data_IF_380164813361
#
_entry.id   IF_380164813361
#
_cell.length_a   1.000
_cell.length_b   1.000
_cell.length_c   1.000
_cell.angle_alpha   90.00
_cell.angle_beta   90.00
_cell.angle_gamma   90.00
#
_symmetry.space_group_name_H-M   'P 1'
#
loop_
_entity.id
_entity.type
_entity.pdbx_description
1 polymer ?
#
# COMPACT_ATOMS: atom_id res chain seq x y z
N UNK A 1 47.05 -23.69 73.22
CA UNK A 1 46.66 -24.29 71.86
C UNK A 1 46.99 -23.65 70.95
N UNK A 2 47.69 -23.76 69.77
CA UNK A 2 48.50 -24.98 69.25
C UNK A 2 47.95 -24.77 67.85
N UNK A 3 48.84 -24.81 66.85
CA UNK A 3 49.24 -24.82 65.79
C UNK A 3 48.83 -23.91 64.83
N UNK A 4 49.82 -23.36 63.95
CA UNK A 4 51.39 -23.80 63.40
C UNK A 4 50.90 -24.57 62.33
N UNK A 5 51.03 -24.21 61.09
CA UNK A 5 51.56 -25.08 60.13
C UNK A 5 51.47 -24.56 58.84
N UNK A 6 53.12 -23.59 58.32
CA UNK A 6 53.47 -24.19 57.28
C UNK A 6 52.60 -23.92 55.87
N UNK A 7 52.93 -22.62 54.99
CA UNK A 7 54.04 -22.66 53.64
C UNK A 7 54.46 -24.11 52.89
N UNK A 8 53.72 -23.76 51.90
CA UNK A 8 54.22 -23.89 50.44
C UNK A 8 53.88 -23.60 49.48
N UNK A 9 54.44 -22.57 49.24
CA UNK A 9 54.66 -21.93 47.78
C UNK A 9 55.02 -22.72 46.41
N UNK A 10 54.25 -23.25 45.97
CA UNK A 10 54.99 -24.35 44.88
C UNK A 10 54.72 -23.10 43.44
N UNK A 11 55.41 -22.56 43.03
CA UNK A 11 55.71 -22.44 40.88
C UNK A 11 54.84 -22.97 40.71
N UNK A 12 54.04 -22.46 39.69
CA UNK A 12 53.34 -23.20 38.03
C UNK A 12 52.85 -22.28 37.47
N UNK A 13 53.72 -21.46 36.24
CA UNK A 13 53.51 -21.70 35.22
C UNK A 13 52.31 -20.17 34.91
N UNK A 14 52.85 -19.24 34.71
CA UNK A 14 52.54 -18.40 33.54
C UNK A 14 52.09 -18.85 32.24
N UNK A 15 50.65 -19.41 32.19
CA UNK A 15 50.02 -19.37 31.11
C UNK A 15 49.56 -18.19 30.43
N UNK A 16 50.13 -17.61 29.62
CA UNK A 16 49.35 -16.33 28.44
C UNK A 16 48.40 -16.62 28.09
N UNK A 17 47.19 -16.20 28.86
CA UNK A 17 45.71 -15.97 28.40
C UNK A 17 45.97 -15.48 27.12
N UNK A 18 46.15 -15.76 26.07
CA UNK A 18 46.27 -14.50 24.57
C UNK A 18 44.36 -14.83 24.47
N UNK A 19 44.09 -13.80 24.62
CA UNK A 19 42.71 -13.35 24.16
C UNK A 19 42.43 -13.13 22.97
N UNK A 20 42.20 -14.13 22.45
CA UNK A 20 41.81 -14.98 21.00
C UNK A 20 40.23 -14.40 20.75
N UNK A 21 40.12 -12.98 19.98
CA UNK A 21 39.16 -12.61 19.53
C UNK A 21 38.50 -13.54 18.85
N UNK A 22 37.56 -14.75 19.28
CA UNK A 22 37.20 -15.65 18.16
C UNK A 22 35.63 -15.16 17.66
N UNK A 23 36.48 -14.46 16.15
CA UNK A 23 35.37 -14.19 15.54
C UNK A 23 34.84 -15.25 15.03
N UNK A 24 33.38 -15.00 14.37
CA UNK A 24 32.55 -16.34 13.87
C UNK A 24 32.68 -16.36 12.48
N UNK A 25 33.63 -17.61 12.31
CA UNK A 25 33.89 -18.31 10.56
C UNK A 25 32.68 -18.13 10.15
N UNK A 26 32.26 -17.17 9.05
CA UNK A 26 31.22 -17.10 8.30
C UNK A 26 31.10 -17.97 7.38
N UNK A 27 30.94 -19.13 7.17
CA UNK A 27 30.97 -19.70 6.02
C UNK A 27 30.40 -19.43 4.80
N UNK A 28 31.32 -19.52 3.37
CA UNK A 28 30.76 -18.96 2.34
C UNK A 28 29.29 -19.63 2.31
N UNK A 29 27.93 -18.56 2.39
CA UNK A 29 26.84 -19.23 1.58
C UNK A 29 26.93 -19.63 0.60
N UNK A 30 26.39 -20.94 -0.35
CA UNK A 30 26.98 -21.81 -1.27
C UNK A 30 25.92 -20.86 -2.34
N UNK A 31 26.51 -19.96 -3.18
CA UNK A 31 25.52 -18.84 -4.57
C UNK A 31 25.00 -20.14 -4.90
N UNK A 32 23.54 -20.22 -4.52
CA UNK A 32 22.24 -21.18 -5.50
C UNK A 32 22.67 -20.51 -6.82
N UNK A 33 23.20 -20.80 -7.85
CA UNK A 33 23.05 -20.63 -9.03
C UNK A 33 21.86 -20.29 -9.84
N UNK A 34 20.97 -19.54 -10.74
CA UNK A 34 19.53 -19.22 -10.45
C UNK A 34 19.14 -20.46 -11.03
N UNK A 35 18.12 -20.87 -11.21
CA UNK A 35 17.46 -21.48 -12.04
C UNK A 35 17.76 -21.02 -13.72
N UNK A 36 18.16 -21.94 -14.53
CA UNK A 36 18.40 -21.66 -15.88
C UNK A 36 16.68 -21.66 -16.51
N UNK A 37 16.40 -21.12 -16.42
CA UNK A 37 14.70 -20.60 -17.41
C UNK A 37 15.16 -21.06 -19.16
N UNK A 38 14.14 -21.87 -19.29
CA UNK A 38 14.49 -21.93 -20.78
C UNK A 38 13.94 -20.94 -21.76
N UNK A 39 14.37 -20.76 -23.33
CA UNK A 39 14.47 -20.04 -23.92
C UNK A 39 12.80 -19.92 -24.28
N UNK A 40 12.18 -18.88 -24.04
CA UNK A 40 10.69 -18.72 -24.76
C UNK A 40 10.77 -19.29 -25.89
N UNK A 41 9.53 -19.73 -26.21
CA UNK A 41 9.43 -19.64 -27.37
C UNK A 41 9.46 -18.66 -28.21
N UNK A 42 10.10 -18.53 -29.43
CA UNK A 42 9.68 -17.30 -30.21
C UNK A 42 8.75 -17.59 -31.20
N UNK A 43 7.37 -17.46 -30.39
CA UNK A 43 6.31 -17.29 -31.34
C UNK A 43 6.37 -16.02 -31.93
N UNK A 44 6.94 -15.66 -32.79
CA UNK A 44 6.91 -14.74 -33.86
C UNK A 44 4.97 -14.58 -34.98
N UNK A 45 4.58 -14.62 -33.49
CA UNK A 45 2.77 -14.46 -34.35
C UNK A 45 2.53 -13.01 -34.92
N UNK A 46 3.68 -12.69 -36.07
CA UNK A 46 3.06 -11.08 -36.90
C UNK A 46 1.75 -11.28 -36.65
N UNK A 47 0.63 -10.69 -36.07
CA UNK A 47 -0.97 -10.58 -36.59
C UNK A 47 -0.58 -9.46 -37.57
N UNK A 48 -1.45 -9.42 -38.41
CA UNK A 48 -1.67 -8.38 -39.21
C UNK A 48 -2.11 -7.26 -38.75
N UNK A 49 -1.06 -6.04 -38.89
CA UNK A 49 -1.64 -4.89 -38.39
C UNK A 49 -2.72 -4.42 -39.65
N UNK A 50 -4.07 -4.59 -38.96
CA UNK A 50 -4.91 -3.62 -39.45
C UNK A 50 -4.78 -2.35 -39.87
N UNK A 51 -4.44 -1.84 -40.91
CA UNK A 51 -4.95 -0.18 -40.33
C UNK A 51 -5.91 0.28 -39.79
N UNK A 52 -5.98 1.74 -39.20
CA UNK A 52 -7.01 2.04 -38.42
C UNK A 52 -7.86 2.75 -39.40
N UNK A 53 -9.23 2.19 -39.51
CA UNK A 53 -9.77 2.63 -40.44
C UNK A 53 -9.83 4.45 -40.08
N UNK A 54 -9.91 5.47 -41.02
CA UNK A 54 -10.28 6.24 -40.54
C UNK A 54 -11.75 6.81 -40.21
N UNK A 55 -12.01 7.22 -38.72
CA UNK A 55 -13.45 7.87 -38.35
C UNK A 55 -13.36 9.05 -38.91
N UNK A 56 -15.15 8.88 -39.92
CA UNK A 56 -15.24 9.84 -40.26
C UNK A 56 -15.26 11.22 -39.25
N UNK A 57 -14.71 12.12 -39.27
CA UNK A 57 -14.36 13.93 -38.30
C UNK A 57 -16.24 13.85 -37.71
N UNK A 58 -16.44 14.59 -37.29
CA UNK A 58 -18.03 14.99 -36.92
C UNK A 58 -18.07 16.38 -37.60
N UNK A 59 -18.62 16.44 -38.32
CA UNK A 59 -19.00 17.99 -38.98
C UNK A 59 -19.43 18.70 -38.03
N UNK A 60 -18.67 20.11 -38.06
CA UNK A 60 -18.89 21.51 -37.39
C UNK A 60 -20.69 21.53 -37.36
N UNK A 61 -21.60 21.36 -36.24
CA UNK A 61 -22.51 22.15 -36.05
C UNK A 61 -22.76 23.22 -36.36
N UNK A 62 -23.49 24.19 -37.26
CA UNK A 62 -23.47 25.70 -37.31
C UNK A 62 -23.75 26.17 -36.20
N UNK A 63 -22.87 27.28 -36.02
CA UNK A 63 -22.77 28.48 -35.07
C UNK A 63 -24.67 29.06 -34.96
N UNK A 64 -24.90 28.92 -33.83
CA UNK A 64 -26.34 29.27 -33.91
C UNK A 64 -26.11 30.99 -33.08
N UNK A 65 -26.67 31.92 -33.71
CA UNK A 65 -26.64 33.24 -33.29
C UNK A 65 -26.93 33.66 -31.76
N UNK A 66 -26.32 34.66 -30.70
CA UNK A 66 -26.46 34.93 -29.92
C UNK A 66 -27.90 35.91 -29.69
N UNK A 67 -29.15 35.12 -29.05
CA UNK A 67 -30.04 35.76 -28.25
C UNK A 67 -29.88 36.23 -27.74
N UNK A 68 -30.56 37.78 -27.49
CA UNK A 68 -30.08 38.81 -26.20
C UNK A 68 -30.67 38.38 -24.95
N UNK A 69 -29.79 37.85 -24.26
CA UNK A 69 -30.32 37.62 -22.60
C UNK A 69 -30.63 38.55 -21.69
N UNK A 70 -31.80 38.59 -22.01
CA UNK A 70 -32.03 39.99 -20.81
C UNK A 70 -32.21 39.08 -19.46
N UNK A 71 -31.58 39.76 -18.35
CA UNK A 71 -31.19 39.63 -16.77
C UNK A 71 -32.72 39.24 -15.91
N UNK A 72 -33.15 38.10 -15.45
CA UNK A 72 -33.85 37.98 -14.31
C UNK A 72 -33.11 37.83 -13.01
N UNK A 73 -33.30 38.02 -12.29
CA UNK A 73 -33.60 38.94 -10.68
C UNK A 73 -32.64 37.55 -9.92
N UNK A 74 -31.76 37.87 -8.92
CA UNK A 74 -31.12 37.09 -8.35
C UNK A 74 -32.44 35.74 -7.52
N UNK A 75 -31.77 34.81 -8.04
CA UNK A 75 -32.74 33.49 -7.35
C UNK A 75 -31.70 33.21 -6.40
N UNK A 76 -32.73 32.62 -5.42
CA UNK A 76 -32.50 32.15 -4.34
C UNK A 76 -30.77 31.21 -4.16
N UNK A 77 -30.27 31.11 -3.26
CA UNK A 77 -28.95 29.34 -2.87
C UNK A 77 -30.36 28.67 -2.57
N UNK A 78 -29.25 27.36 -3.37
CA UNK A 78 -30.52 25.88 -3.33
C UNK A 78 -30.21 25.78 -2.13
N UNK A 79 -32.02 25.31 -1.21
CA UNK A 79 -32.97 24.92 -0.49
C UNK A 79 -31.65 23.60 -0.13
N UNK A 80 -30.44 23.70 0.91
CA UNK A 80 -29.73 22.36 1.59
C UNK A 80 -31.01 21.84 2.06
N UNK A 81 -31.23 20.72 1.10
CA UNK A 81 -31.56 18.91 1.44
C UNK A 81 -31.19 18.92 3.01
N UNK A 82 -31.68 18.45 4.01
CA UNK A 82 -31.81 18.38 5.58
C UNK A 82 -29.90 17.71 5.46
N UNK A 83 -29.44 18.38 5.55
CA UNK A 83 -27.75 17.49 6.21
C UNK A 83 -28.26 16.30 7.22
N UNK A 84 -28.49 15.24 6.62
CA UNK A 84 -28.63 14.18 7.53
C UNK A 84 -27.45 13.93 8.33
N UNK A 85 -27.39 14.34 10.01
CA UNK A 85 -26.56 14.22 10.60
C UNK A 85 -25.04 14.05 10.32
N UNK A 86 -24.23 14.84 9.91
CA UNK A 86 -22.93 14.36 9.26
C UNK A 86 -22.15 13.26 10.39
N UNK A 87 -22.41 12.45 10.34
CA UNK A 87 -21.24 11.97 11.24
C UNK A 87 -19.98 11.98 10.73
N UNK A 88 -19.32 12.88 11.48
CA UNK A 88 -18.14 13.16 11.18
C UNK A 88 -16.99 11.59 10.78
N UNK A 89 -16.18 11.77 9.07
CA UNK A 89 -15.93 10.32 8.94
C UNK A 89 -14.47 10.31 9.65
N UNK A 90 -14.03 8.85 10.11
CA UNK A 90 -12.79 9.16 11.08
C UNK A 90 -11.60 9.12 9.86
N UNK A 91 -10.81 10.08 9.61
CA UNK A 91 -9.81 10.06 8.45
C UNK A 91 -8.46 9.36 8.77
N UNK A 92 -8.02 8.56 8.14
CA UNK A 92 -7.11 7.60 8.19
C UNK A 92 -5.42 7.99 7.03
N UNK A 93 -4.68 8.68 7.31
CA UNK A 93 -3.61 8.73 5.81
C UNK A 93 -2.84 7.55 5.78
N UNK A 94 -2.91 7.01 4.20
CA UNK A 94 -2.32 6.31 3.86
C UNK A 94 -1.38 6.54 2.86
N UNK A 95 -0.11 5.70 3.20
CA UNK A 95 0.72 6.00 2.01
C UNK A 95 0.61 4.23 1.46
N UNK A 96 0.62 4.68 -0.08
CA UNK A 96 0.96 2.99 -0.91
C UNK A 96 2.33 3.48 -1.29
N UNK A 97 3.34 2.29 -1.14
CA UNK A 97 4.68 2.37 -1.74
C UNK A 97 4.90 0.85 -2.29
N UNK A 98 6.06 0.72 -2.72
CA UNK A 98 6.09 -0.72 -3.27
C UNK A 98 6.14 -1.42 -2.48
N UNK A 99 5.78 -2.91 -2.92
CA UNK A 99 5.01 -4.23 -2.21
C UNK A 99 4.53 -3.78 -0.90
N UNK A 100 3.91 -2.38 -0.56
CA UNK A 100 3.14 -2.32 1.08
C UNK A 100 2.56 -1.29 1.34
N UNK A 101 1.98 -0.94 2.43
CA UNK A 101 0.71 0.64 2.79
C UNK A 101 1.08 0.65 4.23
N UNK A 102 1.22 1.91 4.31
CA UNK A 102 1.72 2.50 5.45
C UNK A 102 0.61 3.35 6.24
N UNK A 103 0.03 3.34 6.99
CA UNK A 103 0.18 1.90 8.15
C UNK A 103 -0.60 0.43 7.41
N UNK A 104 0.24 -0.68 7.60
CA UNK A 104 0.26 -1.69 7.31
C UNK A 104 -1.05 -2.41 7.56
N UNK A 105 -1.33 -1.86 9.12
CA UNK A 105 -2.68 -2.24 9.73
C UNK A 105 -3.53 -0.84 10.22
N UNK A 106 -5.00 -1.03 9.61
CA UNK A 106 -5.35 0.18 9.77
C UNK A 106 -6.57 -0.24 11.25
N UNK A 107 -7.02 0.63 12.17
CA UNK A 107 -7.67 0.19 13.54
C UNK A 107 -8.80 1.27 12.89
N UNK A 108 -9.83 0.78 13.23
CA UNK A 108 -11.25 1.62 13.73
C UNK A 108 -12.94 1.14 14.33
N UNK A 109 -13.21 1.38 14.80
CA UNK A 109 -14.65 0.96 15.11
C UNK A 109 -16.01 0.62 14.31
N UNK A 110 -16.41 -0.21 15.10
CA UNK A 110 -17.66 -0.82 14.63
C UNK A 110 -18.41 0.23 13.84
N UNK A 111 -19.61 0.65 13.26
CA UNK A 111 -20.35 1.46 12.78
C UNK A 111 -19.52 2.74 12.15
N UNK A 112 -18.17 3.20 12.48
CA UNK A 112 -17.96 4.43 11.77
C UNK A 112 -17.95 5.02 10.35
N UNK A 113 -18.22 6.06 10.39
CA UNK A 113 -17.48 6.53 8.61
C UNK A 113 -16.20 6.41 8.64
N UNK A 114 -15.53 5.58 7.52
CA UNK A 114 -14.06 5.44 7.32
C UNK A 114 -13.47 6.31 6.05
N UNK A 115 -12.64 7.58 5.84
CA UNK A 115 -12.39 7.89 4.90
C UNK A 115 -10.74 7.87 4.62
N UNK A 116 -10.55 6.89 4.14
CA UNK A 116 -8.98 6.85 3.46
C UNK A 116 -8.56 7.92 2.47
N UNK A 117 -7.62 7.92 2.77
CA UNK A 117 -6.70 9.14 2.50
C UNK A 117 -5.22 8.59 1.74
N UNK A 118 -5.64 8.01 0.57
CA UNK A 118 -3.99 7.51 0.15
C UNK A 118 -3.65 8.07 -1.10
N UNK A 119 -2.31 8.46 -0.72
CA UNK A 119 -1.18 8.95 -1.72
C UNK A 119 0.46 7.60 -1.96
N UNK A 120 0.17 7.79 -2.85
CA UNK A 120 1.54 7.00 -3.57
C UNK A 120 2.48 8.19 -4.18
N UNK A 121 3.71 7.81 -4.20
CA UNK A 121 4.86 8.36 -4.95
C UNK A 121 5.82 7.77 -5.97
N UNK A 122 5.86 6.45 -5.89
CA UNK A 122 6.78 5.49 -6.60
C UNK A 122 5.95 4.65 -7.76
N UNK A 123 5.01 4.53 -7.87
CA UNK A 123 3.66 4.06 -9.05
C UNK A 123 2.64 3.96 -8.63
N UNK A 124 2.19 3.46 -10.24
CA UNK A 124 0.74 3.12 -9.70
C UNK A 124 0.56 1.89 -8.88
N UNK A 125 -0.27 2.27 -8.49
CA UNK A 125 -0.98 1.03 -6.81
C UNK A 125 -2.56 0.79 -6.96
N UNK A 126 -3.11 0.14 -6.25
CA UNK A 126 -4.72 -0.15 -6.11
C UNK A 126 -4.94 -0.05 -4.82
N UNK A 127 -5.97 -0.12 -4.68
CA UNK A 127 -6.61 -0.22 -3.17
C UNK A 127 -7.83 -1.08 -3.03
N UNK A 128 -7.74 -2.24 -2.87
CA UNK A 128 -8.90 -2.94 -2.63
C UNK A 128 -9.65 -3.63 -1.15
N UNK A 129 -10.64 -3.11 -0.70
CA UNK A 129 -11.24 -3.80 0.57
C UNK A 129 -12.54 -4.76 -0.16
N UNK A 130 -12.26 -5.96 -0.53
CA UNK A 130 -13.39 -6.32 -0.69
C UNK A 130 -14.52 -6.25 -0.09
N UNK A 131 -14.61 -6.73 1.38
CA UNK A 131 -15.72 -6.82 2.50
C UNK A 131 -16.68 -5.30 2.73
N UNK A 132 -15.67 -4.08 2.24
CA UNK A 132 -16.48 -3.00 1.88
C UNK A 132 -16.77 -2.09 0.58
N UNK A 133 -16.67 -3.17 -0.53
CA UNK A 133 -16.69 -2.83 -2.10
C UNK A 133 -15.95 -1.44 -2.41
N UNK A 134 -14.76 -1.64 -1.77
CA UNK A 134 -13.74 -0.07 -1.92
C UNK A 134 -12.84 -0.86 -3.08
N UNK A 135 -12.59 -0.20 -4.30
CA UNK A 135 -11.82 -0.63 -5.18
C UNK A 135 -11.39 0.95 -6.13
N UNK A 136 -9.89 1.24 -5.60
CA UNK A 136 -9.47 2.61 -5.88
C UNK A 136 -8.40 2.53 -6.89
N UNK A 137 -7.86 2.93 -7.66
CA UNK A 137 -6.96 2.66 -8.21
C UNK A 137 -5.73 4.25 -8.26
N UNK A 138 -4.58 4.31 -7.42
CA UNK A 138 -4.14 4.96 -6.89
C UNK A 138 -2.80 5.57 -8.26
N UNK A 139 -2.67 7.04 -8.35
CA UNK A 139 -1.95 7.29 -9.43
C UNK A 139 -0.55 8.22 -8.47
N UNK A 140 0.64 8.27 -8.92
CA UNK A 140 1.30 9.32 -8.45
C UNK A 140 1.12 10.63 -8.35
N UNK A 141 1.72 11.03 -7.31
CA UNK A 141 1.14 12.59 -7.03
C UNK A 141 0.18 12.89 -7.23
N UNK A 142 -1.04 12.29 -7.24
CA UNK A 142 -2.41 12.15 -6.51
C UNK A 142 -2.70 11.93 -5.22
N UNK A 143 -3.94 12.18 -4.65
CA UNK A 143 -4.52 11.85 -3.46
C UNK A 143 -5.73 11.43 -3.69
N UNK A 144 -6.34 9.62 -3.53
CA UNK A 144 -7.30 9.22 -3.81
C UNK A 144 -8.08 9.00 -2.65
N UNK A 145 -9.38 9.39 -2.45
CA UNK A 145 -10.03 9.23 -1.28
C UNK A 145 -11.06 7.94 -1.58
N UNK A 146 -11.25 7.45 -0.29
CA UNK A 146 -12.14 6.29 -0.31
C UNK A 146 -12.92 5.96 0.76
N UNK A 147 -13.87 6.39 0.88
CA UNK A 147 -14.81 6.40 1.76
C UNK A 147 -16.05 5.39 1.98
N UNK A 148 -16.14 4.78 3.45
CA UNK A 148 -16.84 3.19 3.53
C UNK A 148 -17.25 2.99 4.78
N UNK A 149 -18.63 2.76 5.01
CA UNK A 149 -19.06 2.90 6.58
C UNK A 149 -18.63 1.42 7.27
N UNK A 150 -17.73 1.24 8.28
CA UNK A 150 -17.04 -0.15 8.91
C UNK A 150 -18.25 -0.55 9.42
N UNK A 151 -19.36 -1.19 8.41
CA UNK A 151 -20.38 -1.98 9.34
C UNK A 151 -20.14 -3.27 9.87
N UNK A 152 -19.49 -3.84 9.72
CA UNK A 152 -18.84 -5.48 10.16
C UNK A 152 -17.67 -5.38 11.16
N UNK A 153 -17.70 -5.92 11.99
CA UNK A 153 -16.06 -6.18 13.21
C UNK A 153 -15.81 -7.32 12.74
N UNK A 154 -14.51 -7.19 12.57
CA UNK A 154 -12.87 -8.11 12.72
C UNK A 154 -12.18 -8.10 11.75
N UNK A 155 -11.57 -8.89 11.56
CA UNK A 155 -10.58 -8.36 10.31
C UNK A 155 -10.02 -8.61 8.54
N UNK A 156 -10.32 -7.52 7.97
CA UNK A 156 -10.34 -7.20 6.60
C UNK A 156 -9.29 -7.09 5.94
N UNK A 157 -8.76 -8.10 4.84
CA UNK A 157 -7.53 -8.09 4.72
C UNK A 157 -7.62 -6.64 2.92
N UNK A 158 -7.10 -5.70 2.80
CA UNK A 158 -6.90 -4.63 1.51
C UNK A 158 -5.36 -5.23 1.00
N UNK A 159 -5.97 -4.94 0.16
CA UNK A 159 -4.49 -5.38 -0.96
C UNK A 159 -4.31 -4.60 -2.33
N UNK A 160 -3.15 -4.30 -2.97
CA UNK A 160 -3.17 -4.01 -4.11
C UNK A 160 -4.02 -4.72 -5.34
N UNK A 161 -4.81 -4.11 -5.94
CA UNK A 161 -5.16 -5.31 -7.25
C UNK A 161 -4.89 -4.23 -8.42
N UNK A 162 -4.10 -3.52 -8.85
CA UNK A 162 -3.37 -3.28 -10.22
C UNK A 162 -2.27 -3.97 -10.10
N UNK A 163 -1.79 -4.56 -11.05
CA UNK A 163 -0.42 -4.83 -11.07
C UNK A 163 1.01 -4.34 -11.30
N UNK A 164 2.13 -4.03 -10.16
CA UNK A 164 3.01 -3.01 -10.05
C UNK A 164 4.14 -3.44 -9.85
N UNK A 165 4.00 -4.77 -9.85
CA UNK A 165 5.41 -4.96 -10.30
C UNK A 165 5.82 -6.64 -9.67
N UNK A 166 7.30 -6.88 -9.06
CA UNK A 166 7.45 -7.95 -8.59
C UNK A 166 6.73 -8.37 -7.18
N UNK A 167 6.92 -7.64 -6.50
CA UNK A 167 5.92 -7.88 -5.33
C UNK A 167 4.48 -7.38 -4.91
N UNK A 168 3.55 -7.41 -6.37
CA UNK A 168 2.85 -7.07 -5.93
C UNK A 168 1.82 -7.83 -5.56
N UNK A 169 1.98 -9.33 -5.30
CA UNK A 169 1.14 -10.60 -4.86
C UNK A 169 1.37 -10.15 -2.99
N UNK A 170 2.13 -9.64 -3.20
CA UNK A 170 2.43 -9.49 -1.72
C UNK A 170 1.92 -7.94 -0.80
N UNK A 171 1.85 -7.19 -1.60
CA UNK A 171 1.15 -5.62 -1.36
C UNK A 171 -0.31 -6.03 -0.80
N UNK A 172 -0.38 -6.38 0.57
CA UNK A 172 -1.44 -6.46 1.29
C UNK A 172 -1.32 -5.56 2.88
N UNK A 173 -2.61 -5.01 3.43
CA UNK A 173 -2.54 -4.83 4.92
C UNK A 173 -3.95 -4.98 5.53
N UNK A 174 -3.64 -4.81 6.74
CA UNK A 174 -5.01 -5.61 7.45
C UNK A 174 -6.06 -4.12 7.80
N UNK A 175 -7.22 -4.40 7.41
CA UNK A 175 -8.45 -3.46 8.26
C UNK A 175 -8.55 -4.14 9.70
N UNK A 176 -8.44 -3.42 11.07
CA UNK A 176 -8.87 -4.25 11.70
C UNK A 176 -10.41 -3.10 12.37
N UNK A 177 -11.52 -3.87 12.54
CA UNK A 177 -12.74 -3.49 12.88
C UNK A 177 -13.13 -3.97 14.05
N UNK A 178 -13.07 -2.79 15.42
CA UNK A 178 -13.17 -3.42 16.77
C UNK A 178 -14.42 -3.08 17.29
N UNK A 179 -15.65 -4.34 17.25
CA UNK A 179 -16.63 -4.51 17.81
C UNK A 179 -16.77 -3.51 18.90
N UNK A 180 -17.84 -2.24 19.07
CA UNK A 180 -18.13 -1.17 20.06
C UNK A 180 -18.86 -2.25 21.16
N UNK A 181 -19.04 -1.79 22.01
CA UNK A 181 -19.91 -2.58 23.68
C UNK A 181 -20.92 -2.07 23.28
#
# INVERSE_FOLDING_TARGET
MGSILRFACLAGLVLLAFTGCLQPQRQPVPVQEPPSFPPEPEASVRLPVVPPTPVPLPSPAPALEPLPVSLPAPESPPSQAPVSSEAVPVEVLVRAFNWGFEPSTIEVNQGEWVRLVVSTQDGVHGLAIPAFGVSQKLEPGKTTVAEFKADKAGHFPFYCNVSCGSGHSDMRGTLVVKPVP
#
